data_IF_546022304216
#
_entry.id   IF_546022304216
#
_cell.length_a   1.000
_cell.length_b   1.000
_cell.length_c   1.000
_cell.angle_alpha   90.00
_cell.angle_beta   90.00
_cell.angle_gamma   90.00
#
_symmetry.space_group_name_H-M   'P 1'
#
loop_
_entity.id
_entity.type
_entity.pdbx_description
1 polymer ?
#
# COMPACT_ATOMS: atom_id res chain seq x y z
N UNK A 1 7.37 -34.25 27.19
CA UNK A 1 5.98 -33.78 26.33
C UNK A 1 7.09 -33.96 25.03
N UNK A 2 6.77 -34.73 24.16
CA UNK A 2 7.38 -34.19 22.63
C UNK A 2 6.88 -33.18 21.95
N UNK A 3 8.12 -32.42 21.53
CA UNK A 3 8.16 -30.96 21.29
C UNK A 3 7.66 -31.23 19.58
N UNK A 4 6.85 -32.53 18.98
CA UNK A 4 6.48 -32.43 17.71
C UNK A 4 4.98 -32.18 17.50
N UNK A 5 5.14 -30.84 17.19
CA UNK A 5 3.84 -29.89 16.59
C UNK A 5 3.32 -30.79 15.02
N UNK A 6 2.62 -31.31 14.82
CA UNK A 6 1.99 -31.99 13.12
C UNK A 6 0.78 -30.86 12.54
N UNK A 7 0.64 -29.95 13.49
CA UNK A 7 -0.45 -29.01 13.35
C UNK A 7 0.38 -27.53 12.94
N UNK A 8 0.53 -27.77 11.37
CA UNK A 8 1.11 -26.04 11.01
C UNK A 8 0.09 -25.02 11.35
N UNK A 9 0.58 -23.91 11.62
CA UNK A 9 -0.56 -22.70 11.64
C UNK A 9 -0.84 -22.53 10.42
N UNK A 10 -2.30 -22.34 10.07
CA UNK A 10 -2.51 -22.09 8.67
C UNK A 10 -3.28 -20.82 8.94
N UNK A 11 -2.96 -20.03 7.09
CA UNK A 11 -3.09 -18.68 6.71
C UNK A 11 -3.20 -18.67 4.80
N UNK A 12 -3.94 -17.91 4.69
CA UNK A 12 -4.15 -17.92 3.27
C UNK A 12 -4.95 -16.06 2.22
N UNK A 13 -5.51 -16.62 0.91
CA UNK A 13 -6.36 -15.35 0.98
C UNK A 13 -7.07 -15.89 -0.48
N UNK A 14 -8.22 -15.19 0.23
CA UNK A 14 -9.39 -15.14 -0.40
C UNK A 14 -9.77 -14.07 -1.80
N UNK A 15 -10.11 -13.97 -3.21
CA UNK A 15 -9.94 -13.39 -4.16
C UNK A 15 -10.59 -14.63 -5.25
N UNK A 16 -10.95 -13.98 -6.56
CA UNK A 16 -11.50 -14.49 -7.68
C UNK A 16 -11.08 -13.61 -8.71
N UNK A 17 -10.27 -14.07 -9.80
CA UNK A 17 -9.67 -15.27 -9.60
C UNK A 17 -8.34 -15.25 -8.83
N UNK A 18 -7.11 -16.57 -8.35
CA UNK A 18 -6.50 -16.55 -7.38
C UNK A 18 -5.03 -16.96 -8.39
N UNK A 19 -5.37 -17.69 -9.20
CA UNK A 19 -4.16 -18.31 -9.70
C UNK A 19 -2.70 -17.52 -10.05
N UNK A 20 -2.95 -16.53 -10.18
CA UNK A 20 -1.95 -14.92 -10.40
C UNK A 20 -1.29 -14.50 -9.06
N UNK A 21 -1.71 -14.76 -7.77
CA UNK A 21 -1.18 -14.37 -7.22
C UNK A 21 0.20 -14.19 -6.28
N UNK A 22 0.86 -13.63 -6.15
CA UNK A 22 2.55 -13.90 -6.24
C UNK A 22 2.55 -13.83 -4.50
N UNK A 23 1.54 -13.47 -3.90
CA UNK A 23 1.30 -13.01 -2.54
C UNK A 23 1.91 -14.61 -1.56
N UNK A 24 1.53 -15.82 -2.15
CA UNK A 24 1.84 -17.51 -1.52
C UNK A 24 3.19 -17.10 -1.64
N UNK A 25 4.16 -17.02 -2.66
CA UNK A 25 5.62 -17.24 -2.88
C UNK A 25 6.40 -16.37 -1.77
N UNK A 26 5.69 -14.60 -1.35
CA UNK A 26 6.41 -13.72 -0.46
C UNK A 26 6.03 -14.66 0.80
N UNK A 27 5.14 -15.12 0.96
CA UNK A 27 5.14 -15.18 2.15
C UNK A 27 5.16 -16.39 2.84
N UNK A 28 5.56 -17.62 2.00
CA UNK A 28 5.93 -18.53 1.82
C UNK A 28 7.54 -18.80 2.28
N UNK A 29 8.18 -17.88 1.62
CA UNK A 29 9.57 -17.61 2.05
C UNK A 29 9.78 -16.95 3.34
N UNK A 30 8.92 -15.96 3.82
CA UNK A 30 8.97 -15.11 5.01
C UNK A 30 8.98 -16.08 5.91
N UNK A 31 7.84 -17.39 6.09
CA UNK A 31 8.17 -18.52 7.15
C UNK A 31 8.97 -19.39 7.01
N UNK A 32 9.58 -20.03 5.77
CA UNK A 32 10.76 -20.03 6.09
C UNK A 32 12.32 -19.54 6.44
N UNK A 33 12.10 -18.44 6.65
CA UNK A 33 13.07 -17.37 6.87
C UNK A 33 12.99 -17.22 8.38
N UNK A 34 11.73 -17.48 8.58
CA UNK A 34 11.55 -17.13 10.13
C UNK A 34 11.63 -18.55 11.23
N UNK A 35 11.60 -19.58 10.29
CA UNK A 35 11.33 -20.77 11.10
C UNK A 35 9.87 -20.68 11.72
N UNK A 36 8.95 -20.61 10.80
CA UNK A 36 7.35 -20.74 11.22
C UNK A 36 6.98 -21.83 10.50
N UNK A 37 6.59 -23.16 11.48
CA UNK A 37 5.61 -23.70 10.79
C UNK A 37 4.41 -23.61 10.83
N UNK A 38 3.87 -23.04 9.45
CA UNK A 38 2.89 -22.26 8.83
C UNK A 38 3.34 -22.76 7.14
N UNK A 39 1.51 -22.62 6.88
CA UNK A 39 1.13 -22.35 5.38
C UNK A 39 0.17 -21.46 4.67
N UNK A 40 0.52 -21.02 3.83
CA UNK A 40 -0.32 -19.98 3.30
C UNK A 40 -0.92 -20.60 1.84
N UNK A 41 -2.56 -20.61 2.06
CA UNK A 41 -3.15 -21.49 1.14
C UNK A 41 -3.59 -20.02 0.75
N UNK A 42 -3.58 -20.34 -0.63
CA UNK A 42 -3.95 -19.57 -2.18
C UNK A 42 -5.79 -19.94 -2.64
N UNK A 43 -6.99 -19.29 -2.21
CA UNK A 43 -7.90 -19.92 -2.13
C UNK A 43 -8.98 -19.07 -3.56
N UNK A 44 -9.80 -19.49 -4.16
CA UNK A 44 -10.38 -19.10 -5.33
C UNK A 44 -11.50 -19.39 -4.84
N UNK A 45 -12.00 -18.18 -3.87
CA UNK A 45 -13.03 -17.76 -3.77
C UNK A 45 -14.31 -16.96 -4.14
N UNK A 46 -15.55 -17.31 -4.58
CA UNK A 46 -16.70 -16.71 -5.20
C UNK A 46 -17.29 -15.81 -4.83
N UNK A 47 -18.02 -14.92 -5.02
CA UNK A 47 -18.49 -13.61 -4.09
C UNK A 47 -19.57 -14.29 -3.36
N UNK A 48 -20.20 -15.22 -3.82
CA UNK A 48 -21.49 -16.29 -3.27
C UNK A 48 -21.02 -16.66 -1.50
N UNK A 49 -19.39 -17.19 -2.01
CA UNK A 49 -19.63 -18.33 -0.90
C UNK A 49 -18.11 -17.57 -0.20
N UNK A 50 -18.49 -16.25 -0.29
CA UNK A 50 -17.57 -15.84 0.72
C UNK A 50 -17.69 -15.60 2.17
N UNK A 51 -19.03 -15.80 2.81
CA UNK A 51 -19.18 -16.13 4.19
C UNK A 51 -19.04 -17.34 4.68
N UNK A 52 -18.98 -18.29 3.65
CA UNK A 52 -19.04 -19.52 4.18
C UNK A 52 -17.19 -20.07 4.17
N UNK A 53 -16.47 -19.39 3.30
CA UNK A 53 -14.85 -19.26 3.59
C UNK A 53 -14.53 -18.55 4.63
N UNK A 54 -15.18 -17.40 5.03
CA UNK A 54 -14.94 -16.97 6.49
C UNK A 54 -14.99 -17.47 7.27
N UNK A 55 -16.78 -17.88 7.71
CA UNK A 55 -16.60 -18.91 8.32
C UNK A 55 -16.16 -20.16 8.52
N UNK A 56 -15.08 -20.94 7.90
CA UNK A 56 -14.76 -22.30 7.55
C UNK A 56 -13.20 -21.39 8.28
N UNK A 57 -12.69 -20.82 7.65
CA UNK A 57 -11.23 -20.37 8.36
C UNK A 57 -11.17 -19.93 9.74
N UNK A 58 -12.75 -19.63 9.84
CA UNK A 58 -12.57 -19.51 12.09
C UNK A 58 -13.05 -20.41 12.27
N UNK A 59 -13.62 -21.56 11.85
CA UNK A 59 -13.79 -23.03 12.40
C UNK A 59 -12.58 -24.02 12.23
N UNK A 60 -11.59 -23.62 11.46
CA UNK A 60 -10.53 -24.26 10.90
C UNK A 60 -9.47 -23.40 11.98
N UNK A 61 -9.70 -22.64 12.78
CA UNK A 61 -9.00 -22.38 13.78
C UNK A 61 -7.53 -21.62 13.10
N UNK A 62 -7.72 -21.01 11.40
CA UNK A 62 -6.76 -20.29 10.93
C UNK A 62 -6.34 -18.78 11.61
N UNK A 63 -5.20 -18.33 11.46
CA UNK A 63 -4.65 -17.21 12.43
C UNK A 63 -5.05 -15.86 11.75
N UNK A 64 -5.25 -16.19 10.48
CA UNK A 64 -5.81 -15.05 9.48
C UNK A 64 -5.91 -15.42 8.02
N UNK A 65 -6.18 -14.23 7.19
CA UNK A 65 -6.28 -14.52 5.69
C UNK A 65 -5.93 -12.58 5.04
N UNK A 66 -5.73 -12.77 3.59
CA UNK A 66 -5.90 -11.69 3.03
C UNK A 66 -6.84 -11.59 1.96
N UNK A 67 -7.47 -10.28 1.76
CA UNK A 67 -8.58 -10.54 0.93
C UNK A 67 -7.98 -9.61 -0.14
N UNK A 68 -8.42 -9.77 -1.45
CA UNK A 68 -8.00 -9.06 -2.76
C UNK A 68 -9.80 -8.96 -3.36
N UNK A 69 -9.13 -8.79 -4.91
CA UNK A 69 -11.03 -8.56 -5.38
C UNK A 69 -11.58 -9.55 -5.63
N UNK A 70 -12.73 -9.77 -5.10
CA UNK A 70 -13.43 -8.26 -5.29
C UNK A 70 -13.85 -8.44 -4.16
N UNK A 71 -13.27 -9.37 -3.03
CA UNK A 71 -13.72 -9.72 -1.77
C UNK A 71 -13.26 -8.14 -0.96
N UNK A 72 -12.82 -7.05 -1.02
CA UNK A 72 -11.99 -6.33 0.24
C UNK A 72 -13.49 -5.05 0.99
N UNK A 73 -14.47 -5.58 0.16
CA UNK A 73 -15.48 -4.57 0.90
C UNK A 73 -16.84 -5.29 1.31
N UNK A 74 -16.85 -6.37 0.73
CA UNK A 74 -17.82 -7.47 0.91
C UNK A 74 -17.54 -8.16 2.48
N UNK A 75 -16.25 -8.36 2.29
CA UNK A 75 -15.76 -9.28 3.90
C UNK A 75 -16.05 -8.66 4.79
N UNK A 76 -16.15 -7.15 5.07
CA UNK A 76 -16.41 -6.57 5.94
C UNK A 76 -17.54 -6.70 7.03
N UNK A 77 -18.46 -7.22 6.54
CA UNK A 77 -20.05 -7.97 6.69
C UNK A 77 -19.86 -9.50 7.46
N UNK A 78 -18.82 -9.61 7.38
CA UNK A 78 -18.25 -10.88 8.62
C UNK A 78 -17.38 -10.75 9.27
N UNK A 79 -17.19 -9.86 9.58
CA UNK A 79 -16.06 -9.26 10.61
C UNK A 79 -16.45 -9.06 11.72
N UNK A 80 -15.74 -9.29 12.90
CA UNK A 80 -15.97 -9.03 14.12
C UNK A 80 -16.25 -7.44 14.50
N UNK A 81 -14.69 -6.97 14.03
CA UNK A 81 -14.04 -5.55 14.59
C UNK A 81 -13.22 -5.54 13.16
N UNK A 82 -13.17 -3.90 13.36
CA UNK A 82 -12.25 -3.16 12.46
C UNK A 82 -10.89 -2.62 12.88
N UNK A 83 -9.61 -2.60 12.47
CA UNK A 83 -8.87 -1.91 12.72
C UNK A 83 -9.44 -0.04 11.96
N UNK A 84 -9.40 0.68 12.84
CA UNK A 84 -9.87 2.49 12.36
C UNK A 84 -9.53 2.70 11.17
N UNK A 85 -8.63 2.72 10.77
CA UNK A 85 -7.90 2.88 9.06
C UNK A 85 -9.23 2.23 8.34
N UNK A 86 -9.14 0.72 8.37
CA UNK A 86 -9.93 -0.01 7.89
C UNK A 86 -11.09 0.52 7.69
N UNK A 87 -12.20 0.74 9.18
CA UNK A 87 -13.21 1.60 9.03
C UNK A 87 -13.74 2.59 8.10
N UNK A 88 -12.55 3.33 8.46
CA UNK A 88 -12.40 4.76 7.50
C UNK A 88 -12.46 4.50 5.88
N UNK A 89 -11.23 3.49 5.62
CA UNK A 89 -11.04 3.49 4.47
C UNK A 89 -12.59 2.71 3.43
N UNK A 90 -13.28 2.27 4.58
CA UNK A 90 -14.11 1.16 3.80
C UNK A 90 -13.78 -0.08 3.22
N UNK A 91 -12.50 -0.80 3.28
CA UNK A 91 -11.98 -1.71 2.61
C UNK A 91 -10.84 -2.26 3.53
N UNK A 92 -10.99 -4.20 3.72
CA UNK A 92 -10.29 -4.75 4.17
C UNK A 92 -9.46 -5.52 3.33
N UNK A 93 -8.35 -5.96 3.68
CA UNK A 93 -7.42 -6.72 2.46
C UNK A 93 -6.54 -7.66 3.74
N UNK A 94 -6.50 -7.42 4.73
CA UNK A 94 -5.74 -8.65 5.81
C UNK A 94 -6.88 -8.77 6.70
N UNK A 95 -7.09 -9.54 7.44
CA UNK A 95 -8.19 -10.21 8.64
C UNK A 95 -6.73 -11.60 9.33
N UNK A 96 -6.96 -11.00 10.47
CA UNK A 96 -6.53 -11.48 11.60
C UNK A 96 -7.96 -12.19 12.81
N UNK A 97 -7.54 -13.91 13.22
CA UNK A 97 -7.86 -14.65 14.12
C UNK A 97 -7.39 -14.66 15.46
N UNK A 98 -8.10 -13.79 16.15
CA UNK A 98 -7.36 -13.73 17.74
C UNK A 98 -8.31 -14.43 18.37
N UNK A 99 -8.37 -15.24 19.45
CA UNK A 99 -9.35 -15.76 20.16
C UNK A 99 -10.71 -15.93 19.58
N UNK A 100 -10.85 -16.56 18.11
CA UNK A 100 -12.14 -17.06 17.70
C UNK A 100 -12.62 -15.48 17.06
N UNK A 101 -12.22 -13.99 17.15
CA UNK A 101 -12.66 -12.91 16.73
C UNK A 101 -11.75 -12.49 15.50
N UNK A 102 -12.61 -12.16 14.47
CA UNK A 102 -12.22 -11.67 13.22
C UNK A 102 -11.70 -10.26 13.10
N UNK A 103 -10.53 -10.23 12.96
CA UNK A 103 -10.64 -8.29 13.26
C UNK A 103 -9.90 -7.86 11.51
N UNK A 104 -10.53 -7.00 11.00
CA UNK A 104 -10.09 -6.67 9.55
C UNK A 104 -9.84 -5.76 9.81
N UNK A 105 -7.90 -5.59 8.92
CA UNK A 105 -7.39 -4.38 8.54
C UNK A 105 -7.08 -4.07 7.23
N UNK A 106 -6.58 -2.97 6.92
CA UNK A 106 -5.98 -2.28 5.96
C UNK A 106 -4.74 -1.80 5.85
N UNK A 107 -3.90 -2.90 5.13
CA UNK A 107 -2.16 -2.88 5.58
C UNK A 107 -1.49 -2.25 4.43
N UNK A 108 -2.50 -1.84 3.28
CA UNK A 108 -2.21 -1.13 1.74
C UNK A 108 -1.27 0.17 2.28
N UNK A 109 -1.98 1.18 2.90
CA UNK A 109 -1.75 2.43 3.75
C UNK A 109 -0.57 2.12 4.42
N UNK A 110 -0.83 1.38 5.36
CA UNK A 110 0.05 1.04 6.20
C UNK A 110 1.69 0.62 6.21
N UNK A 111 1.44 0.13 4.70
CA UNK A 111 2.49 -0.55 4.58
C UNK A 111 3.87 0.44 3.33
N UNK A 112 2.79 1.29 2.83
CA UNK A 112 3.45 2.44 2.59
C UNK A 112 3.95 3.58 3.26
N UNK A 113 3.25 4.13 4.63
CA UNK A 113 3.67 4.59 5.47
C UNK A 113 5.10 4.31 5.68
N UNK A 114 5.00 2.64 6.67
CA UNK A 114 6.01 2.52 6.86
C UNK A 114 7.22 2.59 6.16
N UNK A 115 7.11 2.66 4.56
CA UNK A 115 8.27 2.68 3.76
C UNK A 115 9.02 3.67 3.62
N UNK A 116 8.04 5.03 3.41
CA UNK A 116 7.60 6.59 3.70
C UNK A 116 8.73 6.70 4.47
N UNK A 117 8.40 6.49 6.16
CA UNK A 117 8.86 7.00 7.15
C UNK A 117 10.33 6.49 7.16
N UNK A 118 11.10 5.77 6.31
CA UNK A 118 12.48 5.61 6.16
C UNK A 118 13.04 6.45 5.24
N UNK A 119 12.16 7.10 4.98
CA UNK A 119 13.10 8.57 4.10
C UNK A 119 12.64 10.00 4.59
N UNK A 120 11.73 9.64 4.98
CA UNK A 120 10.96 11.11 5.78
C UNK A 120 9.70 10.97 6.64
N UNK A 121 9.29 11.55 7.34
CA UNK A 121 8.27 11.75 8.56
C UNK A 121 7.14 12.65 8.13
N UNK A 122 5.61 11.95 7.36
CA UNK A 122 4.71 13.09 6.55
C UNK A 122 4.04 13.97 7.74
N UNK A 123 4.28 13.62 9.27
CA UNK A 123 3.92 14.54 9.95
C UNK A 123 4.12 16.07 10.04
N UNK A 124 3.03 16.46 9.79
CA UNK A 124 3.17 18.11 9.84
C UNK A 124 3.65 18.47 8.55
N UNK A 125 3.21 17.67 7.07
CA UNK A 125 3.72 17.86 5.68
C UNK A 125 2.72 17.99 4.93
N UNK A 126 3.33 18.65 3.46
CA UNK A 126 1.80 18.85 2.60
C UNK A 126 2.04 18.05 1.28
N UNK A 127 1.42 17.02 1.36
CA UNK A 127 1.14 16.10 0.43
C UNK A 127 0.51 16.18 -1.04
N UNK A 128 0.90 15.68 -2.43
CA UNK A 128 0.22 15.92 -3.26
C UNK A 128 0.28 14.40 -3.84
N UNK A 129 -0.91 14.10 -3.70
CA UNK A 129 -1.49 12.58 -4.19
C UNK A 129 -1.78 12.50 -5.40
N UNK A 130 -1.07 11.81 -5.98
CA UNK A 130 -1.78 11.66 -7.81
C UNK A 130 -2.74 10.59 -8.05
N UNK A 131 -3.92 10.59 -8.34
CA UNK A 131 -5.03 9.46 -9.02
C UNK A 131 -5.89 8.88 -7.25
N UNK A 132 -6.97 8.45 -7.37
CA UNK A 132 -7.80 8.18 -6.97
C UNK A 132 -8.63 6.64 -6.29
N UNK A 133 -7.49 5.87 -6.81
CA UNK A 133 -7.62 4.48 -7.06
C UNK A 133 -7.87 3.38 -5.17
N UNK A 134 -8.43 2.34 -5.27
CA UNK A 134 -8.05 2.00 -3.61
C UNK A 134 -6.69 2.11 -2.86
N UNK A 135 -5.21 2.07 -3.74
CA UNK A 135 -4.45 2.33 -2.98
C UNK A 135 -4.09 3.81 -2.58
N UNK A 136 -4.59 4.52 -3.32
CA UNK A 136 -4.76 6.16 -3.03
C UNK A 136 -5.41 6.64 -2.15
N UNK A 137 -6.67 5.96 -2.07
CA UNK A 137 -7.58 5.86 -0.33
C UNK A 137 -6.82 5.52 0.61
N UNK A 138 -6.30 4.32 0.41
CA UNK A 138 -5.68 3.92 1.84
C UNK A 138 -4.41 4.58 2.04
N UNK A 139 -3.58 5.50 1.62
CA UNK A 139 -2.31 6.04 1.65
C UNK A 139 -3.20 7.52 2.38
N UNK A 140 -4.10 8.38 1.43
CA UNK A 140 -4.50 9.25 2.21
C UNK A 140 -5.00 9.30 3.28
N UNK A 141 -5.87 8.16 3.98
CA UNK A 141 -6.17 7.78 4.89
C UNK A 141 -4.93 7.66 6.17
N UNK A 142 -4.00 7.04 6.05
CA UNK A 142 -2.88 6.81 6.90
C UNK A 142 -2.11 8.18 7.09
N UNK A 143 -1.67 8.63 5.98
CA UNK A 143 -1.47 9.91 5.98
C UNK A 143 -2.23 11.04 6.93
N UNK A 144 -3.19 10.93 6.89
CA UNK A 144 -4.41 11.74 7.67
C UNK A 144 -4.04 11.39 9.12
N UNK A 145 -4.33 10.12 9.12
CA UNK A 145 -4.13 9.43 10.65
C UNK A 145 -2.78 9.45 11.38
N UNK A 146 -1.91 10.01 11.14
CA UNK A 146 -0.32 10.67 11.38
C UNK A 146 -0.21 12.10 11.25
N UNK A 147 -1.10 12.49 10.79
CA UNK A 147 -1.56 14.13 11.11
C UNK A 147 -0.41 14.94 9.77
N UNK A 148 -0.62 14.36 8.83
CA UNK A 148 0.07 15.14 7.66
C UNK A 148 -0.92 16.72 7.73
N UNK A 149 -0.42 17.83 7.60
CA UNK A 149 -1.29 18.92 7.09
C UNK A 149 -1.79 19.49 6.52
N UNK A 150 -1.58 18.56 5.11
CA UNK A 150 -2.25 18.74 4.09
C UNK A 150 -2.23 18.19 2.98
N UNK A 151 -3.01 17.19 2.66
CA UNK A 151 -3.07 16.18 1.41
C UNK A 151 -4.13 17.09 -0.06
N UNK A 152 -3.35 17.13 -0.78
CA UNK A 152 -3.97 17.78 -2.06
C UNK A 152 -4.35 16.08 -3.54
N UNK A 153 -5.40 15.79 -3.07
CA UNK A 153 -5.51 14.51 -4.14
C UNK A 153 -6.03 14.87 -5.77
N UNK A 154 -5.02 14.77 -6.27
CA UNK A 154 -5.54 15.05 -7.73
C UNK A 154 -5.71 13.91 -8.46
N UNK A 155 -6.60 13.88 -9.41
CA UNK A 155 -7.17 13.10 -9.97
C UNK A 155 -8.47 13.78 -11.50
N UNK A 156 -8.01 13.17 -12.69
CA UNK A 156 -8.85 13.14 -13.55
C UNK A 156 -10.36 13.52 -13.39
N UNK A 157 -10.57 12.65 -12.72
CA UNK A 157 -12.21 12.31 -12.14
C UNK A 157 -12.57 13.31 -10.56
N UNK A 158 -12.65 14.75 -10.59
CA UNK A 158 -12.82 15.26 -9.51
C UNK A 158 -13.10 14.84 -8.49
N UNK A 159 -14.47 14.32 -8.99
CA UNK A 159 -15.74 13.44 -7.91
C UNK A 159 -14.65 11.91 -7.10
N UNK A 160 -14.01 11.66 -8.06
CA UNK A 160 -13.40 10.65 -7.37
C UNK A 160 -12.26 11.04 -6.16
N UNK A 161 -11.52 12.17 -6.55
CA UNK A 161 -10.59 13.07 -5.49
C UNK A 161 -11.38 13.45 -4.51
N UNK A 162 -12.40 14.01 -4.43
CA UNK A 162 -13.56 14.10 -4.24
C UNK A 162 -13.98 13.71 -2.77
N UNK A 163 -14.45 11.72 -3.13
CA UNK A 163 -14.54 11.02 -2.38
C UNK A 163 -13.52 10.58 -1.14
N UNK A 164 -12.03 10.94 -1.76
CA UNK A 164 -10.94 10.10 -0.75
C UNK A 164 -10.94 11.80 0.38
N UNK A 165 -10.46 13.19 -0.52
CA UNK A 165 -10.54 14.12 0.39
C UNK A 165 -11.59 14.63 1.22
N UNK A 166 -12.59 14.22 1.55
CA UNK A 166 -13.71 14.25 2.01
C UNK A 166 -13.63 12.94 3.42
N UNK A 167 -13.27 12.27 2.99
CA UNK A 167 -12.73 10.50 4.28
C UNK A 167 -12.04 11.54 4.73
N UNK A 168 -10.97 12.37 4.63
CA UNK A 168 -9.82 12.29 4.85
C UNK A 168 -9.66 13.55 6.22
N UNK A 169 -11.14 14.62 5.65
CA UNK A 169 -11.41 15.68 6.40
C UNK A 169 -12.41 15.18 7.25
N UNK A 170 -13.02 13.94 7.06
CA UNK A 170 -14.51 13.93 8.20
C UNK A 170 -13.80 12.84 9.06
N UNK A 171 -12.55 12.72 9.21
CA UNK A 171 -12.30 11.36 9.73
C UNK A 171 -10.89 11.59 10.24
N UNK A 172 -10.23 12.42 10.44
CA UNK A 172 -8.67 13.19 10.58
C UNK A 172 -8.70 14.45 10.82
N UNK A 173 -7.57 14.93 11.24
CA UNK A 173 -7.07 16.55 12.00
C UNK A 173 -6.64 16.68 10.04
N UNK A 174 -6.40 16.31 9.50
CA UNK A 174 -5.56 17.07 8.22
C UNK A 174 -6.54 17.37 7.21
N UNK A 175 -6.09 18.65 6.72
CA UNK A 175 -6.59 19.54 5.70
C UNK A 175 -6.96 18.52 4.52
N UNK A 176 -7.32 18.31 3.59
CA UNK A 176 -7.56 17.93 2.17
C UNK A 176 -8.26 18.57 1.60
N UNK A 177 -7.62 18.76 0.44
CA UNK A 177 -8.59 19.26 -0.90
C UNK A 177 -8.18 18.89 -2.40
N UNK A 178 -9.62 19.12 -3.40
CA UNK A 178 -9.31 18.24 -4.45
C UNK A 178 -8.75 19.24 -5.43
N UNK A 179 -7.58 18.71 -6.53
CA UNK A 179 -7.17 18.72 -7.65
C UNK A 179 -7.40 18.45 -8.70
N UNK A 180 -8.31 19.04 -10.06
CA UNK A 180 -8.29 18.84 -10.97
C UNK A 180 -7.29 18.01 -11.61
N UNK A 181 -7.27 17.54 -12.64
CA UNK A 181 -5.96 17.22 -13.38
C UNK A 181 -6.42 17.19 -14.91
N UNK A 182 -6.00 17.87 -15.04
CA UNK A 182 -6.42 18.19 -16.99
C UNK A 182 -4.60 18.73 -17.72
N UNK A 183 -4.35 17.69 -18.43
CA UNK A 183 -3.08 17.93 -18.56
C UNK A 183 -1.71 17.54 -18.29
N UNK A 184 -0.84 18.55 -17.82
CA UNK A 184 0.43 18.15 -16.99
C UNK A 184 0.25 18.73 -16.04
N UNK A 185 0.13 17.80 -14.40
CA UNK A 185 0.18 18.78 -13.38
C UNK A 185 1.85 18.83 -12.97
N UNK A 186 1.72 20.24 -12.57
CA UNK A 186 2.70 21.14 -11.38
C UNK A 186 2.70 20.85 -10.14
N UNK A 187 4.09 20.47 -9.39
CA UNK A 187 4.02 20.37 -8.34
C UNK A 187 4.31 21.85 -7.60
N UNK A 188 3.33 22.42 -6.48
CA UNK A 188 3.06 23.58 -6.14
C UNK A 188 4.57 23.42 -5.30
N UNK A 189 5.44 24.67 -5.05
CA UNK A 189 6.44 25.02 -3.97
C UNK A 189 6.31 24.65 -2.87
N UNK A 190 5.50 24.75 -2.26
CA UNK A 190 5.78 24.31 -0.75
C UNK A 190 4.76 22.74 -0.39
N UNK A 191 4.36 21.79 -1.69
CA UNK A 191 4.64 20.57 -1.03
C UNK A 191 5.62 19.87 -0.81
N UNK A 192 5.64 19.00 -0.13
CA UNK A 192 6.98 18.36 1.09
C UNK A 192 6.77 16.81 -0.18
N UNK A 193 5.79 16.03 -0.47
CA UNK A 193 5.92 14.55 -0.70
C UNK A 193 4.99 14.81 -1.96
N UNK A 194 5.47 14.35 -3.21
CA UNK A 194 4.52 13.60 -4.06
C UNK A 194 4.61 12.42 -4.58
N UNK A 195 3.40 11.99 -4.22
CA UNK A 195 2.76 10.37 -4.53
C UNK A 195 2.15 9.87 -5.75
N UNK A 196 2.66 9.22 -6.70
CA UNK A 196 2.22 8.66 -7.21
C UNK A 196 1.43 7.68 -7.15
N UNK A 197 0.29 8.01 -7.21
CA UNK A 197 -0.85 6.52 -6.70
C UNK A 197 -2.02 5.72 -8.12
N UNK A 198 -1.52 6.93 -9.01
CA UNK A 198 -2.39 6.20 -10.20
C UNK A 198 -1.54 4.52 -10.89
N UNK A 199 -2.26 4.01 -12.15
CA UNK A 199 -2.27 3.01 -12.86
C UNK A 199 -0.93 3.28 -13.89
N UNK A 200 -0.46 4.47 -13.73
CA UNK A 200 0.78 4.70 -15.29
C UNK A 200 1.50 4.59 -14.59
N UNK A 201 2.26 3.56 -15.34
CA UNK A 201 4.21 3.04 -14.95
C UNK A 201 3.35 0.79 -14.98
N UNK A 202 2.34 0.86 -14.45
CA UNK A 202 2.06 -0.88 -14.36
C UNK A 202 2.19 -1.34 -15.67
N UNK A 203 3.10 -2.33 -16.04
CA UNK A 203 3.44 -2.80 -17.05
C UNK A 203 4.17 -2.04 -18.33
N UNK A 204 4.67 -0.87 -17.90
CA UNK A 204 5.39 -0.06 -18.54
C UNK A 204 6.43 0.86 -17.94
N UNK A 205 7.57 0.08 -17.86
CA UNK A 205 8.28 1.06 -16.74
C UNK A 205 9.09 2.59 -17.38
N UNK A 206 8.95 2.79 -18.27
CA UNK A 206 9.14 4.09 -19.11
C UNK A 206 7.42 4.91 -18.89
N UNK A 207 6.68 4.73 -19.13
CA UNK A 207 5.19 5.24 -18.76
C UNK A 207 5.32 6.11 -17.50
N UNK A 208 5.33 7.45 -17.62
CA UNK A 208 5.28 8.54 -16.08
C UNK A 208 3.64 8.78 -16.60
N UNK A 209 3.75 9.24 -15.11
CA UNK A 209 2.28 10.20 -15.23
C UNK A 209 2.22 11.86 -15.79
N UNK A 210 1.55 12.55 -16.19
CA UNK A 210 1.77 13.94 -17.31
C UNK A 210 2.43 14.70 -15.96
N UNK A 211 3.53 15.11 -16.06
CA UNK A 211 3.93 16.10 -15.12
C UNK A 211 5.15 17.11 -15.46
N UNK A 212 4.83 18.30 -15.18
CA UNK A 212 5.95 18.98 -15.14
C UNK A 212 6.96 18.77 -14.43
N UNK A 213 8.58 18.02 -14.86
CA UNK A 213 9.28 17.54 -14.10
C UNK A 213 10.21 19.00 -13.79
N UNK A 214 10.08 20.14 -14.31
CA UNK A 214 10.59 21.40 -13.75
C UNK A 214 10.33 22.16 -13.05
N UNK A 215 8.68 21.43 -12.80
CA UNK A 215 8.35 21.62 -10.96
C UNK A 215 8.61 21.25 -9.36
N UNK A 216 9.55 20.12 -9.87
CA UNK A 216 10.47 19.32 -9.33
C UNK A 216 11.54 20.16 -8.46
N UNK A 217 11.06 20.50 -6.90
CA UNK A 217 12.64 21.27 -6.32
C UNK A 217 13.10 19.97 -6.00
N UNK A 218 14.87 20.50 -5.25
CA UNK A 218 15.25 19.81 -4.70
C UNK A 218 14.86 19.36 -2.84
N UNK A 219 15.02 18.24 -2.62
CA UNK A 219 13.94 18.31 -1.12
C UNK A 219 12.85 18.04 -0.93
N UNK A 220 11.98 17.47 -2.38
CA UNK A 220 11.14 16.62 -2.31
C UNK A 220 11.43 15.44 -2.76
N UNK A 221 10.31 14.72 -1.71
CA UNK A 221 10.02 12.97 -1.09
C UNK A 221 9.28 12.82 -2.63
N UNK A 222 9.59 12.21 -3.33
CA UNK A 222 9.15 11.36 -4.48
C UNK A 222 8.96 9.65 -3.84
N UNK A 223 6.96 9.41 -3.95
CA UNK A 223 7.32 8.03 -4.03
C UNK A 223 6.34 7.29 -5.18
N UNK A 224 6.54 6.26 -5.54
CA UNK A 224 5.56 5.84 -6.53
C UNK A 224 5.23 4.75 -5.87
N UNK A 225 4.11 4.01 -6.05
CA UNK A 225 3.52 3.17 -5.41
C UNK A 225 3.04 1.91 -6.76
N UNK A 226 3.55 1.88 -7.21
CA UNK A 226 3.46 0.75 -8.39
C UNK A 226 4.76 -0.29 -8.37
N UNK A 227 4.24 -1.34 -8.32
CA UNK A 227 5.23 -2.38 -7.79
C UNK A 227 5.73 -2.66 -9.78
N UNK A 228 7.02 -2.71 -10.16
CA UNK A 228 7.73 -2.52 -10.75
C UNK A 228 8.59 -4.06 -10.66
N UNK A 229 7.76 -4.29 -11.64
CA UNK A 229 8.32 -5.62 -11.97
C UNK A 229 9.66 -5.79 -12.23
N UNK A 230 10.99 -6.51 -11.45
CA UNK A 230 12.59 -6.44 -11.39
C UNK A 230 12.69 -7.31 -13.09
N UNK A 231 12.75 -6.14 -13.68
CA UNK A 231 13.01 -6.93 -15.32
C UNK A 231 14.53 -7.22 -15.17
N UNK A 232 14.65 -8.42 -15.87
CA UNK A 232 15.61 -9.44 -15.58
C UNK A 232 17.09 -8.69 -16.36
N UNK A 233 17.91 -7.51 -15.36
CA UNK A 233 18.87 -6.70 -15.15
C UNK A 233 18.51 -4.99 -15.02
N UNK A 234 17.40 -5.11 -14.60
CA UNK A 234 16.96 -3.63 -14.33
C UNK A 234 16.98 -3.36 -12.43
N UNK A 235 18.05 -2.70 -11.95
CA UNK A 235 17.60 -2.71 -10.36
C UNK A 235 17.37 -0.85 -10.04
N UNK A 236 15.86 -0.87 -10.64
CA UNK A 236 14.86 0.28 -10.25
C UNK A 236 13.91 0.03 -9.11
N UNK A 237 14.00 0.35 -8.34
CA UNK A 237 13.16 -0.05 -7.35
C UNK A 237 13.25 1.18 -6.00
N UNK A 238 12.28 2.09 -5.81
CA UNK A 238 12.00 3.03 -4.32
C UNK A 238 11.79 4.17 -4.13
N UNK A 239 11.60 4.56 -3.49
CA UNK A 239 11.21 6.04 -2.73
C UNK A 239 12.28 6.53 -2.74
N UNK A 240 12.54 8.05 -3.26
CA UNK A 240 13.36 8.80 -3.33
C UNK A 240 13.71 10.28 -3.04
N UNK A 241 14.06 10.84 -1.92
CA UNK A 241 14.77 12.18 -2.13
C UNK A 241 14.86 13.34 -3.49
N UNK A 242 14.60 13.68 -3.77
CA UNK A 242 14.99 14.62 -5.08
C UNK A 242 16.18 15.19 -4.76
N UNK A 243 17.32 14.70 -4.68
CA UNK A 243 18.50 14.95 -4.81
C UNK A 243 19.85 15.73 -5.99
N UNK A 244 19.69 16.27 -5.73
CA UNK A 244 20.56 17.94 -6.92
C UNK A 244 19.92 17.57 -8.32
N UNK A 245 18.89 18.54 -8.42
CA UNK A 245 19.45 19.60 -9.76
C UNK A 245 21.26 19.92 -9.78
N UNK A 246 21.87 19.27 -10.85
CA UNK A 246 23.04 19.68 -10.78
C UNK A 246 22.99 20.48 -12.20
N UNK A 247 23.70 21.72 -12.07
CA UNK A 247 24.14 22.56 -13.46
C UNK A 247 23.57 22.13 -14.40
N UNK A 248 22.94 23.80 -15.01
CA UNK A 248 22.15 24.04 -16.26
C UNK A 248 23.45 24.03 -17.07
N UNK A 249 22.56 22.68 -18.39
CA UNK A 249 23.36 22.94 -19.83
C UNK A 249 24.03 21.37 -20.04
N UNK A 250 22.90 20.37 -20.48
CA UNK A 250 23.26 19.17 -20.95
C UNK A 250 21.86 18.41 -21.27
N UNK A 251 21.62 17.58 -22.54
CA UNK A 251 20.05 17.24 -23.13
C UNK A 251 19.07 17.07 -22.28
N UNK A 252 17.89 17.22 -22.83
CA UNK A 252 16.69 16.36 -22.20
C UNK A 252 16.45 15.00 -21.81
N UNK A 253 17.51 14.25 -21.90
CA UNK A 253 17.85 13.05 -21.50
C UNK A 253 17.68 12.46 -20.10
N UNK A 254 19.16 13.85 -19.46
CA UNK A 254 19.08 13.49 -18.15
C UNK A 254 18.20 14.09 -17.07
N UNK A 255 16.82 14.70 -17.26
CA UNK A 255 16.13 15.23 -16.46
C UNK A 255 15.13 14.51 -16.27
N UNK A 256 15.03 13.21 -17.46
CA UNK A 256 14.20 12.64 -17.08
C UNK A 256 14.73 10.87 -15.69
N UNK A 257 15.67 11.11 -16.09
CA UNK A 257 16.89 10.56 -15.13
C UNK A 257 17.03 10.56 -13.56
N UNK A 258 16.15 11.76 -13.31
CA UNK A 258 15.80 12.43 -11.99
C UNK A 258 14.50 11.47 -10.83
N UNK A 259 14.22 10.58 -11.53
CA UNK A 259 13.28 9.69 -11.26
C UNK A 259 13.79 8.01 -11.50
N UNK A 260 14.61 8.52 -12.17
CA UNK A 260 15.40 6.85 -11.83
C UNK A 260 16.65 6.75 -11.30
N UNK A 261 16.21 6.32 -10.11
CA UNK A 261 17.92 5.86 -9.29
C UNK A 261 18.69 6.54 -8.52
N UNK A 262 18.50 5.74 -7.22
CA UNK A 262 19.65 5.67 -6.39
C UNK A 262 19.12 4.41 -5.40
N UNK A 263 20.04 3.57 -5.05
CA UNK A 263 19.62 2.52 -4.14
C UNK A 263 20.22 2.72 -2.81
N UNK A 264 18.69 2.60 -2.45
CA UNK A 264 18.78 2.31 -0.46
C UNK A 264 17.71 1.11 -0.18
N UNK A 265 18.69 -0.14 -0.15
CA UNK A 265 18.06 -0.89 1.12
C UNK A 265 17.75 -2.71 0.55
N UNK A 266 19.23 -3.15 0.09
CA UNK A 266 19.54 -4.47 0.21
C UNK A 266 19.22 -4.38 2.30
N UNK A 267 17.54 -4.72 2.41
CA UNK A 267 16.97 -5.35 3.84
C UNK A 267 15.83 -6.01 3.44
N UNK A 268 15.05 -6.95 3.09
CA UNK A 268 13.41 -7.13 3.37
C UNK A 268 13.18 -6.87 4.57
N UNK A 269 12.71 -5.83 4.70
CA UNK A 269 11.97 -4.75 6.39
C UNK A 269 11.06 -4.04 5.73
N UNK A 270 10.09 -4.60 4.68
CA UNK A 270 9.24 -3.84 4.26
C UNK A 270 7.97 -3.75 4.44
N UNK A 271 7.73 -5.79 4.86
CA UNK A 271 7.16 -6.01 5.49
C UNK A 271 7.64 -6.50 7.21
N UNK A 272 6.89 -5.69 8.32
CA UNK A 272 7.32 -6.66 9.29
C UNK A 272 6.46 -7.97 9.70
N UNK A 273 6.23 -8.94 8.89
CA UNK A 273 5.48 -10.06 9.22
C UNK A 273 5.86 -10.18 11.01
N UNK A 274 6.91 -10.29 11.07
CA UNK A 274 7.55 -10.70 12.72
C UNK A 274 6.19 -9.73 13.85
N UNK A 275 6.66 -8.91 13.53
CA UNK A 275 5.92 -8.03 14.75
C UNK A 275 4.43 -8.42 14.56
N UNK A 276 3.58 -8.45 13.37
CA UNK A 276 2.47 -9.00 13.00
C UNK A 276 2.21 -10.27 13.93
N UNK A 277 2.63 -11.20 13.16
CA UNK A 277 2.33 -12.66 13.40
C UNK A 277 3.13 -12.95 15.16
N UNK A 278 3.85 -12.23 15.37
CA UNK A 278 4.45 -12.17 17.44
C UNK A 278 3.17 -11.47 18.17
N UNK A 279 2.44 -10.61 17.26
CA UNK A 279 1.26 -10.01 18.32
C UNK A 279 -0.38 -10.82 18.12
N UNK A 280 -0.21 -12.02 16.90
CA UNK A 280 -1.00 -12.49 17.11
C UNK A 280 -0.88 -14.24 17.67
N UNK A 281 0.43 -14.11 18.12
CA UNK A 281 0.92 -15.54 18.99
C UNK A 281 0.82 -15.70 20.04
N UNK A 282 0.66 -14.23 21.08
CA UNK A 282 1.15 -13.91 21.98
C UNK A 282 -0.85 -13.55 21.94
#
# INVERSE_FOLDING_TARGET
>A
MSQQNFRSILTGSFSTPCDDNPTVAMIEAAYRHHDIDARYINCDVKADGLKDAVAGARAMEWVGFNCSLPHKVAVIEHLDELAESARIIGAVNCVSIRDGRLIGDNTDGKGFLASLNKVGDPSGKKVLLLGAGGAARAIAVELGLVSAAHIMVMNRDPKKAETIAALVRDNTSAKADVQAWDGEASVPEDVDILINATSIGLGDADAMPPLKVETLRKGLIVADVIPNPPAAGSRKQGLHRAGRARDAGQSGRDRRGALAGQDVGRRGDGADPEGYFRRGLT
#
